data_IF_526030302955
#
_entry.id   IF_526030302955
#
_cell.length_a   1.000
_cell.length_b   1.000
_cell.length_c   1.000
_cell.angle_alpha   90.00
_cell.angle_beta   90.00
_cell.angle_gamma   90.00
#
_symmetry.space_group_name_H-M   'P 1'
#
loop_
_entity.id
_entity.type
_entity.pdbx_description
1 polymer ?
#
# COMPACT_ATOMS: atom_id res chain seq x y z
N UNK A 1 13.75 27.54 0.59
CA UNK A 1 13.97 26.71 1.50
C UNK A 1 13.36 25.45 0.68
N UNK A 2 14.41 24.33 0.67
CA UNK A 2 13.94 23.15 -0.02
C UNK A 2 12.72 22.12 1.24
N UNK A 3 11.82 21.73 0.59
CA UNK A 3 11.24 21.02 1.34
C UNK A 3 12.18 19.26 1.40
N UNK A 4 12.85 19.02 2.45
CA UNK A 4 12.93 17.50 1.85
C UNK A 4 12.47 17.05 2.86
N UNK A 5 11.96 16.28 1.85
CA UNK A 5 10.28 15.33 2.03
C UNK A 5 11.26 14.17 2.37
N UNK A 6 11.05 13.47 3.73
CA UNK A 6 11.68 12.02 3.78
C UNK A 6 10.24 11.30 3.76
N UNK A 7 9.88 10.36 3.05
CA UNK A 7 9.27 9.75 2.43
C UNK A 7 8.96 8.77 3.82
N UNK A 8 8.37 8.11 5.04
CA UNK A 8 8.59 7.47 5.79
C UNK A 8 7.54 5.86 5.41
N UNK A 9 8.48 5.58 4.53
CA UNK A 9 7.61 3.74 4.03
C UNK A 9 6.84 3.11 5.21
N UNK A 10 7.01 2.96 6.11
CA UNK A 10 6.71 2.08 7.47
C UNK A 10 5.27 2.88 7.68
N UNK A 11 5.08 4.61 7.38
CA UNK A 11 4.10 5.02 8.19
C UNK A 11 3.02 4.90 7.25
N UNK A 12 3.61 4.93 6.20
CA UNK A 12 2.43 4.79 4.71
C UNK A 12 1.87 3.18 4.71
N UNK A 13 2.68 2.50 5.30
CA UNK A 13 2.28 0.99 5.41
C UNK A 13 1.13 0.79 6.10
N UNK A 14 1.62 1.47 7.50
CA UNK A 14 0.70 1.48 8.54
C UNK A 14 -1.03 1.95 8.62
N UNK A 15 -0.85 2.95 7.81
CA UNK A 15 -1.92 3.82 7.28
C UNK A 15 -2.72 3.35 6.47
N UNK A 16 -2.06 2.63 5.11
CA UNK A 16 -3.03 1.80 4.09
C UNK A 16 -3.30 0.68 4.48
N UNK A 17 -2.60 -0.38 5.71
CA UNK A 17 -3.34 -1.52 6.59
C UNK A 17 -4.29 -1.11 7.31
N UNK A 18 -4.13 -0.04 7.89
CA UNK A 18 -5.53 0.54 8.74
C UNK A 18 -6.59 0.88 7.62
N UNK A 19 -6.74 1.89 6.49
CA UNK A 19 -7.58 1.45 5.76
C UNK A 19 -8.10 0.80 4.97
N UNK A 20 -7.40 -0.03 4.69
CA UNK A 20 -7.60 -1.67 3.87
C UNK A 20 -8.92 -2.75 5.02
N UNK A 21 -8.29 -2.45 6.08
CA UNK A 21 -9.29 -2.76 7.64
C UNK A 21 -11.07 -1.83 7.93
N UNK A 22 -10.80 -0.88 7.68
CA UNK A 22 -11.45 0.32 7.96
C UNK A 22 -12.42 0.25 6.93
N UNK A 23 -12.43 -0.43 5.53
CA UNK A 23 -13.44 -0.37 4.28
C UNK A 23 -13.71 -1.60 4.08
N UNK A 24 -13.50 -2.97 5.29
CA UNK A 24 -13.68 -4.28 5.66
C UNK A 24 -13.21 -5.35 4.45
N UNK A 25 -12.10 -4.50 3.49
CA UNK A 25 -11.39 -5.72 2.87
C UNK A 25 -10.40 -6.71 2.72
N UNK A 26 -10.25 -7.91 2.56
CA UNK A 26 -9.41 -9.00 2.90
C UNK A 26 -8.54 -8.52 1.96
N UNK A 27 -7.06 -9.14 2.03
CA UNK A 27 -5.79 -8.64 0.98
C UNK A 27 -6.04 -9.50 -0.12
N UNK A 28 -7.01 -10.31 -0.44
CA UNK A 28 -7.32 -11.07 -1.65
C UNK A 28 -8.78 -9.64 -2.35
N UNK A 29 -9.25 -9.80 -1.73
CA UNK A 29 -10.23 -8.02 -2.03
C UNK A 29 -8.92 -7.33 -2.85
N UNK A 30 -8.67 -6.60 -2.00
CA UNK A 30 -7.58 -5.40 -1.99
C UNK A 30 -6.63 -5.77 -3.62
N UNK A 31 -6.07 -6.86 -3.18
CA UNK A 31 -5.67 -7.02 -4.59
C UNK A 31 -6.24 -7.14 -6.19
N UNK A 32 -7.10 -7.89 -5.64
CA UNK A 32 -7.74 -7.89 -6.83
C UNK A 32 -8.46 -6.95 -7.64
N UNK A 33 -9.25 -6.00 -6.81
CA UNK A 33 -9.08 -4.47 -6.79
C UNK A 33 -7.82 -3.85 -7.07
N UNK A 34 -6.88 -3.83 -6.98
CA UNK A 34 -5.42 -2.97 -7.11
C UNK A 34 -4.59 -3.71 -8.60
N UNK A 35 -5.41 -5.18 -9.13
CA UNK A 35 -4.95 -5.52 -10.01
C UNK A 35 -3.23 -6.01 -9.97
N UNK A 36 -3.29 -6.45 -8.70
CA UNK A 36 -1.72 -7.15 -7.97
C UNK A 36 -1.98 -8.63 -7.77
N UNK A 37 -1.04 -9.32 -7.64
CA UNK A 37 -1.23 -10.45 -6.95
C UNK A 37 -1.27 -10.64 -5.04
N UNK A 38 -1.31 -11.35 -4.66
CA UNK A 38 -2.04 -11.12 -3.20
C UNK A 38 -0.52 -11.73 -2.80
N UNK A 39 0.76 -12.40 -3.06
CA UNK A 39 1.54 -12.02 -2.53
C UNK A 39 2.41 -10.46 -2.99
N UNK A 40 2.12 -10.11 -3.95
CA UNK A 40 2.45 -8.55 -4.00
C UNK A 40 1.57 -7.62 -2.58
N UNK A 41 0.46 -7.38 -2.41
CA UNK A 41 -0.26 -7.44 -1.43
C UNK A 41 0.78 -7.49 0.42
N UNK A 42 0.91 -8.63 0.07
CA UNK A 42 1.60 -9.25 1.44
C UNK A 42 2.76 -8.65 1.73
N UNK A 43 3.57 -8.73 0.85
CA UNK A 43 5.10 -8.03 0.38
C UNK A 43 4.85 -6.29 0.90
N UNK A 44 4.12 -5.92 -0.05
CA UNK A 44 3.91 -4.35 0.58
C UNK A 44 3.49 -4.16 1.88
N UNK A 45 2.13 -4.71 2.37
CA UNK A 45 1.96 -5.11 4.34
C UNK A 45 2.82 -5.34 5.09
N UNK A 46 3.91 -6.30 4.94
CA UNK A 46 4.92 -6.63 5.45
C UNK A 46 6.26 -5.41 5.61
N UNK A 47 6.41 -4.29 4.73
CA UNK A 47 7.37 -3.51 4.70
C UNK A 47 8.29 -3.67 3.89
N UNK A 48 8.44 -4.65 2.99
CA UNK A 48 9.22 -5.48 1.94
C UNK A 48 9.31 -3.94 0.92
N UNK A 49 10.47 -4.16 0.87
CA UNK A 49 10.99 -2.14 0.18
C UNK A 49 11.31 -2.56 -1.46
N UNK A 50 11.29 -4.04 -2.20
CA UNK A 50 11.70 -5.13 -3.30
C UNK A 50 10.57 -5.40 -3.81
N UNK A 51 9.49 -4.62 -3.31
CA UNK A 51 8.29 -4.62 -4.59
C UNK A 51 8.27 -3.41 -5.42
N UNK A 52 8.08 -3.27 -6.73
CA UNK A 52 7.57 -2.20 -7.61
C UNK A 52 6.98 -1.10 -6.85
N UNK A 53 7.78 0.19 -7.58
CA UNK A 53 7.14 1.53 -7.26
C UNK A 53 5.02 1.46 -7.56
N UNK A 54 4.73 0.96 -8.97
CA UNK A 54 3.63 1.08 -9.77
C UNK A 54 2.72 0.10 -8.87
N UNK A 55 3.12 -1.11 -8.40
CA UNK A 55 2.29 -1.76 -7.32
C UNK A 55 1.95 -1.49 -6.31
N UNK A 56 3.30 -0.20 -5.78
CA UNK A 56 2.75 0.30 -3.86
C UNK A 56 1.40 1.66 -4.49
N UNK A 57 1.78 2.16 -5.43
CA UNK A 57 1.25 3.31 -6.13
C UNK A 57 -0.72 2.44 -6.51
N UNK A 58 -0.57 1.54 -7.32
CA UNK A 58 -2.22 1.10 -7.52
C UNK A 58 -2.63 0.78 -6.10
N UNK A 59 -1.73 -0.27 -5.07
CA UNK A 59 -2.75 -0.11 -3.69
C UNK A 59 -2.95 1.19 -3.31
N UNK A 60 -2.12 2.20 -3.34
CA UNK A 60 -2.21 3.53 -2.44
C UNK A 60 -4.16 4.28 -2.87
N UNK A 61 -3.74 4.01 -4.40
CA UNK A 61 -4.73 4.76 -4.99
C UNK A 61 -6.40 3.67 -5.06
N UNK A 62 -6.33 2.41 -4.85
CA UNK A 62 -7.23 1.93 -4.53
C UNK A 62 -8.09 2.40 -2.97
N UNK A 63 -6.86 2.46 -1.94
CA UNK A 63 -7.24 3.13 -0.55
C UNK A 63 -7.69 4.61 -0.39
N UNK A 64 -7.07 5.55 -1.42
CA UNK A 64 -7.79 6.79 -1.72
C UNK A 64 -6.44 7.70 -0.57
N UNK A 65 -5.13 6.93 -1.14
CA UNK A 65 -3.81 7.83 -0.55
C UNK A 65 -3.19 7.98 -1.54
N UNK A 66 -3.01 7.92 -3.02
CA UNK A 66 -2.73 9.18 -3.82
C UNK A 66 -2.23 10.69 -3.86
#
# INVERSE_FOLDING_TARGET
MERNIRLNWQDLIIEAVKRRKEQKLTQEQLSVLAGISKPTLNSFEQGKTSIKLDSALKILKVLGLD
#
